data_IF_735695088098
#
_entry.id   IF_735695088098
#
_cell.length_a   1.000
_cell.length_b   1.000
_cell.length_c   1.000
_cell.angle_alpha   90.00
_cell.angle_beta   90.00
_cell.angle_gamma   90.00
#
_symmetry.space_group_name_H-M   'P 1'
#
loop_
_entity.id
_entity.type
_entity.pdbx_description
1 polymer ?
#
# COMPACT_ATOMS: atom_id res chain seq x y z
N UNK A 1 26.47 -7.25 -14.40
CA UNK A 1 27.92 -7.05 -13.69
C UNK A 1 27.38 -5.95 -12.84
N UNK A 2 27.48 -4.56 -13.59
CA UNK A 2 26.66 -3.91 -12.77
C UNK A 2 25.73 -3.73 -11.55
N UNK A 3 24.76 -4.42 -11.28
CA UNK A 3 23.84 -5.37 -10.49
C UNK A 3 24.39 -5.92 -8.93
N UNK A 4 25.38 -6.34 -9.45
CA UNK A 4 25.94 -7.13 -8.19
C UNK A 4 27.19 -6.44 -8.00
N UNK A 5 27.87 -5.45 -8.70
CA UNK A 5 28.56 -4.13 -7.45
C UNK A 5 27.67 -3.86 -6.71
N UNK A 6 26.80 -3.12 -7.08
CA UNK A 6 25.78 -2.13 -6.53
C UNK A 6 25.66 -3.22 -5.01
N UNK A 7 25.34 -4.49 -5.36
CA UNK A 7 24.20 -5.29 -4.31
C UNK A 7 25.96 -5.55 -2.96
N UNK A 8 26.72 -5.65 -4.02
CA UNK A 8 28.20 -5.45 -2.65
C UNK A 8 28.51 -4.29 -1.82
N UNK A 9 28.05 -3.22 -2.76
CA UNK A 9 28.01 -1.90 -1.79
C UNK A 9 27.06 -1.68 -0.80
N UNK A 10 26.19 -2.52 -0.34
CA UNK A 10 24.97 -2.11 0.43
C UNK A 10 25.53 -2.90 1.99
N UNK A 11 25.46 -2.35 2.91
CA UNK A 11 25.81 -2.47 4.11
C UNK A 11 25.42 -3.90 4.31
N UNK A 12 26.07 -4.54 5.10
CA UNK A 12 25.72 -6.39 5.44
C UNK A 12 24.18 -6.09 6.44
N UNK A 13 23.54 -6.75 6.23
CA UNK A 13 22.06 -6.85 6.93
C UNK A 13 21.22 -5.40 6.53
N UNK A 14 21.34 -4.69 5.45
CA UNK A 14 20.81 -3.60 5.35
C UNK A 14 19.67 -4.56 4.37
N UNK A 15 18.19 -4.47 4.86
CA UNK A 15 16.57 -4.63 4.42
C UNK A 15 16.63 -4.42 2.92
N UNK A 16 16.53 -5.25 1.67
CA UNK A 16 16.38 -4.89 0.36
C UNK A 16 15.05 -3.86 0.41
N UNK A 17 14.77 -3.25 -1.08
CA UNK A 17 14.10 -2.56 -1.17
C UNK A 17 12.88 -3.35 -0.96
N UNK A 18 12.49 -4.86 -1.98
CA UNK A 18 11.77 -5.17 -1.68
C UNK A 18 10.30 -5.71 0.14
N UNK A 19 11.96 -6.28 0.79
CA UNK A 19 11.48 -6.13 2.34
C UNK A 19 11.10 -5.19 2.59
N UNK A 20 11.57 -4.06 2.93
CA UNK A 20 11.27 -2.30 2.82
C UNK A 20 9.77 -2.52 2.36
N UNK A 21 9.01 -2.36 1.22
CA UNK A 21 7.97 -2.02 0.76
C UNK A 21 6.85 -3.39 0.92
N UNK A 22 7.35 -4.65 1.50
CA UNK A 22 6.13 -5.57 2.01
C UNK A 22 6.08 -5.53 3.27
N UNK A 23 6.79 -5.14 4.01
CA UNK A 23 6.74 -4.06 5.28
C UNK A 23 6.11 -3.21 5.85
N UNK A 24 6.37 -2.14 4.93
CA UNK A 24 5.19 -0.94 4.91
C UNK A 24 4.09 -1.12 4.18
N UNK A 25 3.78 -2.45 3.34
CA UNK A 25 2.10 -2.55 2.85
C UNK A 25 1.37 -3.60 4.20
N UNK A 26 1.81 -4.24 4.33
CA UNK A 26 1.42 -4.76 5.91
C UNK A 26 1.21 -3.75 7.28
N UNK A 27 2.31 -3.05 7.35
CA UNK A 27 2.12 -2.27 8.31
C UNK A 27 0.74 -1.26 8.05
N UNK A 28 0.63 -0.77 7.06
CA UNK A 28 -0.29 0.00 6.68
C UNK A 28 -1.24 -0.45 6.69
N UNK A 29 -1.70 -1.47 5.94
CA UNK A 29 -2.95 -2.55 6.17
C UNK A 29 -3.49 -3.23 7.82
N UNK A 30 -2.47 -3.08 8.70
CA UNK A 30 -2.84 -3.39 10.07
C UNK A 30 -3.28 -1.79 10.40
N UNK A 31 -2.78 -0.78 10.42
CA UNK A 31 -3.42 0.71 10.90
C UNK A 31 -4.17 1.13 10.15
N UNK A 32 -4.72 0.39 9.27
CA UNK A 32 -6.13 0.81 8.38
C UNK A 32 -7.50 -0.02 8.65
N UNK A 33 -7.05 -1.29 9.37
CA UNK A 33 -7.84 -2.15 9.40
C UNK A 33 -8.33 -2.74 8.54
N UNK A 34 -7.38 -2.88 7.38
CA UNK A 34 -7.83 -3.35 6.10
C UNK A 34 -7.66 -4.92 6.20
N UNK A 35 -8.46 -6.00 5.46
CA UNK A 35 -8.04 -7.56 5.43
C UNK A 35 -6.97 -7.86 4.96
N UNK A 36 -7.17 -9.23 4.66
CA UNK A 36 -6.08 -9.66 3.69
C UNK A 36 -6.33 -9.69 2.50
N UNK A 37 -7.77 -9.87 2.35
CA UNK A 37 -8.53 -9.86 1.09
C UNK A 37 -8.53 -8.84 0.06
N UNK A 38 -8.49 -7.53 1.16
CA UNK A 38 -8.96 -6.51 0.38
C UNK A 38 -6.94 -5.72 0.05
N UNK A 39 -6.36 -6.41 0.94
CA UNK A 39 -4.60 -6.40 -0.03
C UNK A 39 -4.74 -6.98 -0.92
N UNK A 40 -4.96 -8.29 -0.85
CA UNK A 40 -4.68 -9.09 -2.71
C UNK A 40 -5.28 -8.63 -3.40
N UNK A 41 -6.56 -7.80 -3.39
CA UNK A 41 -7.51 -7.15 -4.22
C UNK A 41 -6.51 -5.86 -4.76
N UNK A 42 -5.96 -5.17 -4.09
CA UNK A 42 -5.07 -4.09 -4.34
C UNK A 42 -4.05 -4.17 -4.88
N UNK A 43 -3.27 -5.10 -4.33
CA UNK A 43 -1.81 -5.57 -5.37
C UNK A 43 -2.11 -6.47 -6.47
N UNK A 44 -3.32 -7.01 -6.61
CA UNK A 44 -3.41 -7.60 -7.51
C UNK A 44 -3.11 -9.25 -7.58
N UNK A 45 -2.33 -9.59 -6.28
CA UNK A 45 -1.61 -11.22 -5.85
C UNK A 45 -3.47 -11.86 -5.54
N UNK A 46 -2.54 -13.13 -5.18
CA UNK A 46 -3.47 -14.05 -4.30
C UNK A 46 -3.92 -14.16 -2.86
N UNK A 47 -4.75 -13.80 -2.15
CA UNK A 47 -4.76 -14.17 -0.76
C UNK A 47 -3.53 -14.61 0.24
N UNK A 48 -3.52 -15.92 -0.44
CA UNK A 48 -2.38 -17.20 -0.34
C UNK A 48 -1.44 -16.02 0.05
N UNK A 49 -0.83 -14.98 -1.10
CA UNK A 49 0.41 -14.48 -1.45
C UNK A 49 0.56 -13.60 -0.05
N UNK A 50 -0.63 -12.87 -0.27
CA UNK A 50 -0.94 -11.71 0.98
C UNK A 50 -0.36 -12.15 2.55
N UNK A 51 -1.33 -13.70 2.76
CA UNK A 51 -0.81 -14.05 4.47
C UNK A 51 0.35 -14.44 4.46
N UNK A 52 1.38 -14.93 3.80
CA UNK A 52 2.50 -15.17 3.13
C UNK A 52 3.54 -14.12 3.65
N UNK A 53 3.19 -12.91 2.98
CA UNK A 53 3.57 -11.93 3.04
C UNK A 53 3.81 -11.07 4.71
N UNK A 54 2.44 -11.75 5.29
CA UNK A 54 2.24 -11.56 6.87
C UNK A 54 3.28 -12.03 7.45
N UNK A 55 3.40 -13.34 7.27
CA UNK A 55 4.64 -14.62 7.43
C UNK A 55 5.68 -14.49 7.34
N UNK A 56 6.12 -13.00 6.07
CA UNK A 56 7.29 -13.29 6.21
C UNK A 56 7.98 -14.18 4.93
N UNK A 57 7.07 -14.88 4.21
CA UNK A 57 7.26 -15.83 3.24
C UNK A 57 7.27 -15.30 2.12
N UNK A 58 6.67 -13.62 1.86
CA UNK A 58 6.45 -13.63 0.22
C UNK A 58 7.00 -11.84 0.57
N UNK A 59 7.52 -11.49 -0.51
CA UNK A 59 8.33 -10.22 -0.99
C UNK A 59 7.83 -10.04 -1.98
N UNK A 60 7.59 -8.75 -2.22
CA UNK A 60 7.03 -7.97 -3.37
C UNK A 60 8.15 -7.61 -4.12
N UNK A 61 7.59 -8.29 -5.76
CA UNK A 61 8.90 -8.55 -6.65
C UNK A 61 8.94 -7.05 -7.32
N UNK A 62 10.07 -6.20 -7.61
CA UNK A 62 9.89 -5.23 -8.36
C UNK A 62 9.70 -5.51 -9.91
N UNK A 63 9.94 -6.35 -10.57
CA UNK A 63 9.54 -6.62 -11.70
C UNK A 63 8.00 -7.49 -11.97
N UNK A 64 7.25 -6.86 -11.37
CA UNK A 64 5.88 -7.74 -11.35
C UNK A 64 5.07 -6.38 -10.95
N UNK A 65 3.51 -6.19 -11.96
CA UNK A 65 2.98 -5.03 -11.28
C UNK A 65 2.81 -4.74 -10.01
N UNK A 66 2.67 -5.73 -9.34
CA UNK A 66 2.34 -6.06 -7.71
C UNK A 66 3.24 -4.52 -7.06
N UNK A 67 4.41 -4.70 -7.50
CA UNK A 67 5.23 -3.16 -6.86
C UNK A 67 4.78 -1.76 -7.02
N UNK A 68 4.35 -1.92 -8.16
CA UNK A 68 3.47 -0.53 -8.58
C UNK A 68 2.30 -0.61 -7.38
N UNK A 69 1.49 -1.04 -7.65
CA UNK A 69 -0.13 -0.97 -6.76
C UNK A 69 0.80 -1.16 -5.23
N UNK A 70 1.88 -1.52 -4.75
CA UNK A 70 2.04 -1.66 -3.22
C UNK A 70 3.00 0.12 -3.18
N UNK A 71 3.59 0.23 -3.58
CA UNK A 71 3.89 1.72 -3.86
C UNK A 71 2.93 2.69 -3.78
N UNK A 72 1.72 2.27 -4.59
CA UNK A 72 0.66 2.97 -4.45
C UNK A 72 -0.15 3.37 -3.18
N UNK A 73 -0.28 1.96 -2.44
CA UNK A 73 -0.82 1.68 -1.60
C UNK A 73 -0.19 2.04 -0.20
N UNK A 74 0.83 2.14 -0.05
CA UNK A 74 1.91 2.86 0.87
C UNK A 74 1.82 4.86 1.00
N UNK A 75 1.88 5.25 -0.59
CA UNK A 75 1.20 6.38 -0.63
C UNK A 75 0.04 7.03 -0.61
N UNK A 76 -0.70 6.28 -0.62
CA UNK A 76 -2.48 6.12 -0.03
C UNK A 76 -2.44 6.28 1.61
N UNK A 77 -1.66 5.36 2.37
CA UNK A 77 -1.63 5.07 3.62
C UNK A 77 -0.99 6.73 4.26
N UNK A 78 0.14 7.20 3.68
CA UNK A 78 1.00 8.86 4.31
C UNK A 78 -0.28 9.26 3.93
N UNK A 79 -1.05 9.48 2.36
CA UNK A 79 -1.48 10.85 2.84
C UNK A 79 -2.60 10.29 3.77
N UNK A 80 -3.55 9.92 3.79
CA UNK A 80 -4.82 9.46 4.79
C UNK A 80 -3.90 10.16 6.19
N UNK A 81 -2.72 9.74 6.66
CA UNK A 81 -2.47 9.66 8.07
C UNK A 81 -1.91 11.37 8.23
N UNK A 82 -1.57 11.78 7.04
CA UNK A 82 -0.80 13.43 7.24
C UNK A 82 -2.93 14.34 7.18
N UNK A 83 -3.28 13.28 6.93
CA UNK A 83 -5.08 14.23 6.70
C UNK A 83 -5.64 13.91 8.21
N UNK A 84 -5.77 12.68 8.47
CA UNK A 84 -6.89 12.52 9.48
C UNK A 84 -5.80 11.41 9.97
N UNK A 85 -4.48 11.07 10.38
CA UNK A 85 -4.32 10.24 11.55
C UNK A 85 -4.14 9.05 10.57
N UNK A 86 -3.71 7.70 11.79
CA UNK A 86 -3.91 6.14 11.47
C UNK A 86 -4.84 5.21 12.65
N UNK A 87 -5.68 6.26 13.02
CA UNK A 87 -7.02 5.67 14.01
C UNK A 87 -8.13 5.62 13.04
N UNK A 88 -9.24 6.24 14.39
CA UNK A 88 -10.80 5.64 13.89
C UNK A 88 -10.98 6.57 13.07
N UNK A 89 -11.12 7.48 12.89
CA UNK A 89 -11.29 8.66 11.78
C UNK A 89 -10.79 7.97 10.26
N UNK A 90 -9.56 7.57 10.30
CA UNK A 90 -8.94 7.24 9.03
C UNK A 90 -10.00 5.89 8.26
N UNK A 91 -10.37 5.10 9.39
CA UNK A 91 -10.94 3.82 9.13
C UNK A 91 -12.27 4.41 8.80
N UNK A 92 -12.96 4.73 9.41
CA UNK A 92 -14.41 5.68 9.25
C UNK A 92 -14.37 6.32 7.95
N UNK A 93 -13.23 7.04 7.12
CA UNK A 93 -13.33 7.37 6.38
C UNK A 93 -13.23 6.14 4.99
N UNK A 94 -12.22 5.46 5.40
CA UNK A 94 -12.27 4.44 4.07
C UNK A 94 -13.35 3.56 4.09
N UNK A 95 -14.14 3.46 4.98
CA UNK A 95 -15.41 2.27 4.98
C UNK A 95 -17.07 3.27 4.40
N UNK A 96 -16.78 4.87 4.80
CA UNK A 96 -18.01 5.34 4.28
C UNK A 96 -18.07 6.02 2.94
N UNK A 97 -19.05 5.99 2.46
CA UNK A 97 -19.31 6.40 1.10
C UNK A 97 -18.92 8.50 0.90
N UNK A 98 -18.36 8.73 0.12
CA UNK A 98 -17.47 9.33 -0.64
C UNK A 98 -17.83 9.93 -1.57
N UNK A 99 -18.68 11.30 -1.73
CA UNK A 99 -19.53 12.16 -2.92
C UNK A 99 -18.47 11.85 -4.13
N UNK A 100 -17.06 12.57 -3.81
CA UNK A 100 -16.50 13.69 -4.16
C UNK A 100 -16.04 11.85 -5.48
N UNK A 101 -15.58 10.49 -4.46
CA UNK A 101 -15.15 9.78 -5.22
C UNK A 101 -16.36 9.06 -5.73
N UNK A 102 -17.55 8.84 -5.24
CA UNK A 102 -18.40 8.12 -6.21
C UNK A 102 -18.45 6.86 -5.45
N UNK A 103 -18.03 6.73 -3.99
CA UNK A 103 -18.01 5.23 -3.62
C UNK A 103 -17.76 4.91 -2.35
N UNK A 104 -17.20 4.06 -1.40
CA UNK A 104 -16.79 3.75 -0.70
C UNK A 104 -14.96 4.03 -1.15
N UNK A 105 -14.18 4.47 -0.25
CA UNK A 105 -12.94 4.06 -0.77
C UNK A 105 -12.25 2.97 -0.43
N UNK A 106 -12.60 1.94 0.17
CA UNK A 106 -12.14 0.96 0.61
C UNK A 106 -12.52 -0.23 -0.40
N UNK A 107 -13.35 -0.06 -1.20
CA UNK A 107 -14.12 -0.86 -2.15
C UNK A 107 -13.19 -0.07 -3.18
N UNK A 108 -12.70 1.31 -3.80
CA UNK A 108 -12.88 1.66 -4.89
C UNK A 108 -11.38 1.23 -4.97
N UNK A 109 -10.46 1.09 -3.68
CA UNK A 109 -9.11 0.76 -4.44
C UNK A 109 -8.85 -0.86 -4.39
N UNK A 110 -9.96 -1.69 -4.84
CA UNK A 110 -10.00 -3.02 -4.92
C UNK A 110 -9.27 -3.33 -6.57
N UNK A 111 -9.61 -1.77 -7.34
CA UNK A 111 -9.30 -1.77 -8.81
C UNK A 111 -8.52 -0.69 -8.86
N UNK A 112 -7.26 -1.16 -10.23
CA UNK A 112 -6.31 -0.02 -10.20
C UNK A 112 -6.62 1.12 -10.65
N UNK A 113 -8.26 1.64 -11.34
CA UNK A 113 -8.35 2.72 -11.62
C UNK A 113 -8.55 3.40 -10.36
N UNK A 114 -9.77 2.42 -9.07
CA UNK A 114 -10.04 3.58 -8.13
C UNK A 114 -8.91 3.39 -7.39
N UNK A 115 -7.81 2.91 -7.49
CA UNK A 115 -6.80 2.64 -5.96
C UNK A 115 -6.22 4.31 -6.78
N UNK A 116 -5.48 4.20 -8.58
CA UNK A 116 -5.28 5.57 -8.71
C UNK A 116 -6.00 6.77 -8.11
N UNK A 117 -7.40 7.13 -8.28
CA UNK A 117 -8.36 7.96 -7.80
C UNK A 117 -8.18 8.04 -6.84
N UNK A 118 -8.12 7.24 -5.67
CA UNK A 118 -8.54 7.51 -4.42
C UNK A 118 -7.05 8.21 -3.93
N UNK A 119 -5.72 7.64 -4.44
CA UNK A 119 -4.26 8.15 -4.08
C UNK A 119 -3.95 10.10 -4.35
N UNK A 120 -4.54 10.07 -6.06
CA UNK A 120 -4.79 11.52 -6.54
C UNK A 120 -5.74 12.37 -5.29
N UNK A 121 -7.03 12.12 -5.39
CA UNK A 121 -7.66 12.57 -4.03
C UNK A 121 -7.04 12.84 -2.88
N UNK A 122 -6.27 11.95 -2.57
CA UNK A 122 -5.75 12.38 -1.09
C UNK A 122 -4.47 13.23 -1.35
N UNK A 123 -3.91 13.21 -1.90
CA UNK A 123 -2.59 13.85 -2.38
C UNK A 123 -3.38 15.40 -2.74
N UNK A 124 -4.06 15.43 -3.55
CA UNK A 124 -4.27 16.98 -3.54
C UNK A 124 -5.31 17.52 -2.22
N UNK A 125 -5.64 17.12 -1.45
CA UNK A 125 -6.26 17.55 -0.11
C UNK A 125 -5.08 17.55 0.90
N UNK A 126 -3.95 16.73 0.69
CA UNK A 126 -2.85 16.53 1.49
C UNK A 126 -2.37 18.00 1.34
N UNK A 127 -2.19 18.32 -0.67
CA UNK A 127 -1.28 19.45 -0.75
C UNK A 127 -2.31 20.91 -0.62
N UNK A 128 -3.02 20.75 -0.12
CA UNK A 128 -3.95 21.81 0.72
C UNK A 128 -4.27 22.36 2.08
N UNK A 129 -3.62 21.76 3.19
CA UNK A 129 -2.95 21.57 4.33
C UNK A 129 -1.63 22.63 4.35
#
# INVERSE_FOLDING_TARGET
>A
MQTKQLRQQLPAGAPDAGTTLTKAVMRAASFLGISQAVVASVLGISTASVSRMASGHYVLDNHRKEWEFGVLFVRLFRSLDAILGHGDQARLWLANDNLALGGKPLELIRTTEGLVRVVHYLDATRGRI
#
